data_IF_196272524417
#
_entry.id   IF_196272524417
#
_cell.length_a   1.000
_cell.length_b   1.000
_cell.length_c   1.000
_cell.angle_alpha   90.00
_cell.angle_beta   90.00
_cell.angle_gamma   90.00
#
_symmetry.space_group_name_H-M   'P 1'
#
loop_
_entity.id
_entity.type
_entity.pdbx_description
1 polymer ?
#
# COMPACT_ATOMS: atom_id res chain seq x y z
N UNK A 1 0.94 -7.00 8.01
CA UNK A 1 0.15 -6.00 8.33
C UNK A 1 0.37 -6.24 9.84
N UNK A 2 0.72 -5.21 11.18
CA UNK A 2 0.79 -5.61 12.36
C UNK A 2 -0.39 -5.35 12.85
N UNK A 3 -0.78 -5.41 14.31
CA UNK A 3 -2.30 -5.36 14.89
C UNK A 3 -2.11 -3.42 14.93
N UNK A 4 -3.79 -3.16 14.77
CA UNK A 4 -3.91 -2.01 14.89
C UNK A 4 -3.54 -1.13 13.35
N UNK A 5 -2.64 -2.27 12.73
CA UNK A 5 -2.21 -1.00 10.91
C UNK A 5 -3.20 -0.76 10.78
N UNK A 6 -4.43 -2.18 10.44
CA UNK A 6 -5.94 -1.92 9.57
C UNK A 6 -7.32 -1.30 10.19
N UNK A 7 -7.03 -1.20 11.00
CA UNK A 7 -8.05 -0.64 12.44
C UNK A 7 -8.79 0.92 11.79
N UNK A 8 -7.99 1.71 11.46
CA UNK A 8 -8.52 2.71 10.25
C UNK A 8 -9.29 3.00 9.20
N UNK A 9 -8.87 1.75 8.42
CA UNK A 9 -9.49 1.23 7.25
C UNK A 9 -10.67 -0.23 7.32
N UNK A 10 -10.52 -0.64 7.87
CA UNK A 10 -11.46 -2.00 8.21
C UNK A 10 -10.83 -2.56 9.71
N UNK A 11 -12.10 -2.04 10.59
CA UNK A 11 -11.82 -2.53 12.04
C UNK A 11 -11.89 -4.31 12.23
N UNK A 12 -12.86 -4.45 11.13
CA UNK A 12 -13.55 -5.97 10.93
C UNK A 12 -12.24 -6.95 10.85
N UNK A 13 -11.28 -6.44 9.14
CA UNK A 13 -10.22 -7.44 9.26
C UNK A 13 -8.90 -6.82 10.30
N UNK A 14 -9.12 -5.39 10.68
CA UNK A 14 -8.07 -6.00 11.90
C UNK A 14 -8.28 -6.38 12.98
N UNK A 15 -9.17 -6.76 13.52
CA UNK A 15 -10.17 -7.89 14.34
C UNK A 15 -10.26 -9.35 13.90
N UNK A 16 -10.16 -9.57 12.97
CA UNK A 16 -9.78 -11.17 12.24
C UNK A 16 -8.18 -11.41 12.07
N UNK A 17 -7.81 -10.63 11.53
CA UNK A 17 -6.36 -10.81 11.12
C UNK A 17 -5.55 -10.99 12.59
N UNK A 18 -6.06 -10.74 13.52
CA UNK A 18 -5.27 -10.92 15.10
C UNK A 18 -5.72 -12.01 16.05
N UNK A 19 -6.86 -12.07 15.86
CA UNK A 19 -8.13 -12.82 16.61
C UNK A 19 -8.06 -14.77 15.98
N UNK A 20 -7.47 -14.90 14.33
CA UNK A 20 -8.19 -15.52 13.64
C UNK A 20 -6.57 -16.32 13.70
N UNK A 21 -6.78 -18.07 13.38
CA UNK A 21 -5.04 -19.08 13.17
C UNK A 21 -5.02 -18.99 11.63
N UNK A 22 -3.99 -19.92 11.12
CA UNK A 22 -3.77 -19.65 9.97
C UNK A 22 -4.83 -20.45 8.96
N UNK A 23 -4.96 -20.20 7.77
CA UNK A 23 -5.88 -20.43 7.37
C UNK A 23 -7.51 -20.39 7.40
N UNK A 24 -7.69 -19.68 8.51
CA UNK A 24 -9.26 -19.23 8.69
C UNK A 24 -9.47 -18.37 7.52
N UNK A 25 -11.19 -18.59 7.71
CA UNK A 25 -11.56 -17.52 6.43
C UNK A 25 -12.86 -17.13 6.94
N UNK A 26 -12.58 -15.37 6.94
CA UNK A 26 -13.66 -14.17 7.10
C UNK A 26 -14.73 -14.58 6.04
N UNK A 27 -16.15 -14.61 6.71
CA UNK A 27 -17.10 -14.97 5.80
C UNK A 27 -16.96 -13.35 5.32
N UNK A 28 -17.96 -13.48 3.72
CA UNK A 28 -18.41 -12.18 3.52
C UNK A 28 -19.25 -11.24 4.03
N UNK A 29 -18.77 -10.23 3.96
CA UNK A 29 -18.95 -8.88 4.81
C UNK A 29 -19.54 -8.09 3.98
N UNK A 30 -19.80 -6.80 4.48
CA UNK A 30 -20.14 -5.82 3.81
C UNK A 30 -19.68 -4.50 4.60
N UNK A 31 -18.77 -3.64 3.91
CA UNK A 31 -17.96 -2.05 4.29
C UNK A 31 -18.10 -1.16 3.19
N UNK A 32 -19.40 0.00 3.93
CA UNK A 32 -19.63 1.07 3.12
C UNK A 32 -20.15 0.09 1.55
N UNK A 33 -20.07 0.58 0.56
CA UNK A 33 -20.02 0.06 -0.85
C UNK A 33 -19.71 -1.02 -1.42
N UNK A 34 -19.10 -2.27 -0.61
CA UNK A 34 -17.89 -2.93 -1.36
C UNK A 34 -18.28 -4.15 -0.09
N UNK A 35 -18.62 -5.41 -0.76
CA UNK A 35 -18.49 -6.71 0.20
C UNK A 35 -16.84 -7.37 -0.48
N UNK A 36 -16.70 -7.47 0.83
CA UNK A 36 -15.36 -8.36 1.64
C UNK A 36 -15.18 -9.45 1.82
N UNK A 37 -14.56 -10.32 1.68
CA UNK A 37 -13.90 -11.77 2.01
C UNK A 37 -12.43 -11.43 2.67
N UNK A 38 -11.95 -12.57 3.46
CA UNK A 38 -10.63 -12.78 3.72
C UNK A 38 -10.21 -14.08 4.30
N UNK A 39 -8.87 -14.11 4.17
CA UNK A 39 -8.25 -15.50 4.66
C UNK A 39 -6.95 -14.88 5.20
N UNK A 40 -6.40 -15.68 6.25
CA UNK A 40 -5.42 -15.67 6.82
C UNK A 40 -4.55 -16.46 5.79
N UNK A 41 -3.20 -15.87 5.12
CA UNK A 41 -2.48 -16.16 4.30
C UNK A 41 -1.07 -16.48 4.96
N UNK A 42 -0.56 -15.97 5.90
CA UNK A 42 0.63 -16.68 6.76
C UNK A 42 0.71 -15.34 7.97
N UNK A 43 1.09 -16.40 8.93
CA UNK A 43 1.20 -15.53 10.73
C UNK A 43 2.76 -15.63 10.63
N UNK A 44 3.99 -14.28 10.82
CA UNK A 44 5.00 -14.44 11.33
C UNK A 44 5.43 -13.81 12.29
N UNK A 45 6.41 -14.09 12.86
CA UNK A 45 7.21 -13.36 13.79
C UNK A 45 8.16 -12.58 12.70
N UNK A 46 8.17 -11.13 13.11
CA UNK A 46 8.96 -10.22 12.14
C UNK A 46 9.04 -9.31 13.06
N UNK A 47 10.29 -8.42 12.91
CA UNK A 47 10.23 -7.16 13.22
C UNK A 47 9.69 -6.15 13.12
N UNK A 48 9.40 -4.88 13.26
CA UNK A 48 8.27 -3.94 13.14
C UNK A 48 9.05 -3.18 12.37
N UNK A 49 10.49 -2.71 12.42
CA UNK A 49 11.30 -1.90 12.00
C UNK A 49 12.51 -2.58 11.70
N UNK A 50 13.65 -2.14 10.96
CA UNK A 50 15.29 -2.67 10.64
C UNK A 50 15.77 -1.54 10.60
N UNK A 51 16.81 -1.53 10.78
CA UNK A 51 17.67 -0.14 10.72
C UNK A 51 18.52 -0.89 9.61
N UNK A 52 18.58 0.05 8.40
CA UNK A 52 19.38 -0.69 6.71
C UNK A 52 20.30 0.76 6.49
N UNK A 53 21.44 -0.39 5.88
CA UNK A 53 22.58 0.01 5.53
C UNK A 53 23.14 -0.32 4.21
N UNK A 54 23.19 0.38 3.15
CA UNK A 54 23.38 0.39 1.70
C UNK A 54 24.20 0.91 1.20
N UNK A 55 25.43 0.21 0.29
CA UNK A 55 26.29 0.79 -1.13
C UNK A 55 25.23 0.33 -2.47
N UNK A 56 25.32 1.46 -3.23
CA UNK A 56 24.29 1.57 -4.53
C UNK A 56 25.36 0.92 -5.29
N UNK A 57 25.75 0.33 -6.05
CA UNK A 57 26.55 0.12 -7.51
C UNK A 57 25.70 0.28 -8.45
N UNK A 58 26.45 0.38 -10.17
CA UNK A 58 26.25 0.65 -11.10
C UNK A 58 25.68 -0.63 -11.84
N UNK A 59 24.64 -1.21 -12.51
CA UNK A 59 24.28 -2.05 -13.07
C UNK A 59 24.49 -2.83 -14.66
N UNK A 60 25.02 -1.44 -15.30
CA UNK A 60 24.59 -1.76 -16.66
C UNK A 60 25.36 -2.75 -17.39
N UNK A 61 26.44 -3.20 -16.23
CA UNK A 61 27.31 -4.59 -16.82
C UNK A 61 27.29 -5.55 -15.36
N UNK A 62 26.10 -6.52 -15.70
CA UNK A 62 25.84 -7.01 -14.41
C UNK A 62 27.52 -7.93 -13.79
N UNK A 63 28.20 -8.44 -14.88
CA UNK A 63 29.38 -8.84 -13.95
C UNK A 63 30.48 -7.96 -13.03
N UNK A 64 30.50 -6.90 -13.72
CA UNK A 64 31.30 -5.81 -13.00
C UNK A 64 30.52 -5.67 -11.76
N UNK A 65 29.12 -5.04 -11.99
CA UNK A 65 29.00 -5.01 -10.75
C UNK A 65 29.16 -5.68 -9.85
N UNK A 66 28.75 -7.44 -9.75
CA UNK A 66 28.95 -8.29 -8.77
C UNK A 66 30.23 -8.22 -8.65
N UNK A 67 31.42 -8.17 -9.59
CA UNK A 67 32.67 -8.51 -9.04
C UNK A 67 32.69 -7.29 -7.91
N UNK A 68 32.59 -6.52 -8.33
CA UNK A 68 33.09 -4.71 -7.26
C UNK A 68 31.84 -5.36 -6.07
N UNK A 69 30.82 -5.81 -5.65
CA UNK A 69 30.16 -5.77 -4.66
C UNK A 69 31.08 -6.69 -3.57
N UNK A 70 31.35 -7.79 -4.70
CA UNK A 70 32.54 -9.04 -4.31
C UNK A 70 33.28 -8.89 -3.03
N UNK A 71 34.34 -7.22 -3.96
CA UNK A 71 35.16 -7.03 -3.68
C UNK A 71 35.00 -5.90 -2.04
N UNK A 72 34.28 -5.17 -2.57
CA UNK A 72 33.34 -4.16 -1.33
C UNK A 72 32.92 -5.33 -0.03
N UNK A 73 32.33 -6.30 -0.01
CA UNK A 73 32.23 -7.08 0.71
C UNK A 73 33.41 -7.75 1.45
N UNK A 74 33.95 -8.16 0.90
CA UNK A 74 35.21 -8.73 1.36
C UNK A 74 36.16 -7.43 2.21
N UNK A 75 36.28 -6.28 1.90
CA UNK A 75 36.63 -5.41 2.62
C UNK A 75 35.77 -5.11 3.94
N UNK A 76 34.51 -5.28 3.65
CA UNK A 76 34.09 -4.62 4.80
C UNK A 76 33.85 -6.17 5.74
N UNK A 77 33.93 -7.13 5.34
CA UNK A 77 34.01 -7.94 6.31
C UNK A 77 35.21 -8.30 7.32
N UNK A 78 36.60 -7.50 6.32
CA UNK A 78 37.48 -7.73 7.14
C UNK A 78 37.97 -6.54 8.18
N UNK A 79 36.76 -5.15 8.56
CA UNK A 79 36.34 -4.75 9.10
C UNK A 79 36.30 -3.14 8.63
N UNK A 80 36.55 -3.14 7.47
CA UNK A 80 36.16 -1.61 7.30
C UNK A 80 35.37 -1.06 7.29
N UNK A 81 35.37 0.69 7.88
CA UNK A 81 33.94 1.12 8.18
C UNK A 81 33.13 1.48 6.56
N UNK A 82 32.05 0.49 7.25
CA UNK A 82 30.73 0.94 6.18
C UNK A 82 30.56 2.46 5.17
N UNK A 83 30.46 3.43 6.70
CA UNK A 83 30.10 5.12 5.98
C UNK A 83 31.43 5.51 5.44
N UNK A 84 32.45 4.86 5.56
CA UNK A 84 33.62 5.74 4.36
C UNK A 84 33.44 4.83 3.48
N UNK A 85 33.79 3.37 3.00
CA UNK A 85 33.13 2.39 2.02
C UNK A 85 31.96 2.99 1.15
N UNK A 86 30.88 3.52 1.51
CA UNK A 86 29.81 3.55 1.17
C UNK A 86 30.09 5.04 0.49
N UNK A 87 30.65 6.26 1.09
CA UNK A 87 31.01 7.56 0.77
C UNK A 87 31.79 7.77 -0.26
N UNK A 88 33.02 7.01 -0.85
CA UNK A 88 33.60 6.49 -1.82
C UNK A 88 32.76 5.80 -2.84
N UNK A 89 32.29 4.93 -3.07
CA UNK A 89 31.89 3.99 -3.52
C UNK A 89 30.08 4.02 -3.74
N UNK A 90 29.38 4.61 -3.03
CA UNK A 90 28.15 4.28 -3.64
C UNK A 90 27.55 5.41 -4.56
N UNK A 91 26.38 5.23 -5.27
CA UNK A 91 25.45 5.88 -6.63
C UNK A 91 25.10 6.74 -5.59
N UNK A 92 24.46 6.41 -4.28
CA UNK A 92 23.25 7.23 -3.45
C UNK A 92 24.53 8.17 -2.70
N UNK A 93 24.26 9.64 -3.07
CA UNK A 93 25.42 10.77 -2.52
C UNK A 93 24.17 11.65 -1.85
N UNK A 94 23.47 11.09 -0.82
CA UNK A 94 22.41 12.13 -0.05
C UNK A 94 23.51 12.82 0.56
N UNK A 95 23.47 14.43 0.39
CA UNK A 95 24.14 15.17 0.96
C UNK A 95 23.90 15.63 2.11
N UNK A 96 22.61 15.12 2.90
CA UNK A 96 21.93 15.52 4.45
C UNK A 96 21.50 14.85 4.87
N UNK A 97 22.48 13.20 4.57
CA UNK A 97 22.47 12.25 5.36
C UNK A 97 23.75 11.69 5.56
N UNK A 98 24.05 10.39 6.80
CA UNK A 98 25.11 9.58 6.71
C UNK A 98 25.30 8.64 5.82
N UNK A 99 26.37 8.46 4.73
CA UNK A 99 27.18 8.24 3.81
C UNK A 99 26.57 6.68 4.21
N UNK A 100 25.50 5.78 3.41
CA UNK A 100 25.38 4.46 2.92
C UNK A 100 24.36 4.01 4.04
N UNK A 101 23.67 5.43 5.03
CA UNK A 101 22.39 4.57 5.73
C UNK A 101 21.20 5.27 5.49
N UNK A 102 20.43 4.03 5.20
CA UNK A 102 18.99 4.34 4.66
C UNK A 102 18.28 4.71 6.02
N UNK A 103 18.27 3.95 7.09
CA UNK A 103 17.96 4.69 8.32
C UNK A 103 16.83 3.23 8.87
N UNK A 104 15.92 3.80 9.62
CA UNK A 104 14.86 2.75 9.92
C UNK A 104 14.01 2.58 8.64
N UNK A 105 13.68 1.01 8.22
CA UNK A 105 12.58 1.14 7.34
C UNK A 105 11.91 0.21 8.26
N UNK A 106 10.45 0.49 8.07
CA UNK A 106 9.02 -0.62 7.98
C UNK A 106 8.68 -0.90 7.04
N UNK A 107 7.66 -1.94 6.69
CA UNK A 107 6.96 -2.51 5.95
C UNK A 107 6.40 -2.20 5.15
N UNK A 108 5.73 -1.15 5.67
CA UNK A 108 4.55 0.19 4.67
C UNK A 108 5.88 1.23 4.24
N UNK A 109 6.54 1.26 4.74
CA UNK A 109 7.72 2.58 3.89
C UNK A 109 9.02 1.58 3.27
N UNK A 110 8.54 0.83 2.54
CA UNK A 110 9.91 -0.13 2.50
C UNK A 110 10.12 -0.11 0.74
N UNK A 111 11.28 -0.09 0.52
CA UNK A 111 11.85 0.10 -0.53
C UNK A 111 11.85 -0.88 -1.51
N UNK A 112 10.86 -1.12 -2.63
CA UNK A 112 10.54 -2.87 -3.23
C UNK A 112 12.06 -3.05 -3.48
N UNK A 113 12.11 -4.71 -3.17
CA UNK A 113 13.28 -5.38 -3.15
C UNK A 113 13.88 -5.58 -1.70
N UNK A 114 13.35 -4.49 -0.67
CA UNK A 114 14.41 -4.44 0.65
C UNK A 114 13.64 -5.65 2.14
N UNK A 115 12.47 -6.35 0.92
CA UNK A 115 11.53 -7.43 2.24
C UNK A 115 12.61 -8.19 2.96
N UNK A 116 13.43 -8.42 2.01
CA UNK A 116 15.14 -9.61 2.96
C UNK A 116 15.13 -8.94 3.67
N UNK A 117 15.83 -7.64 4.15
CA UNK A 117 15.74 -6.83 5.03
C UNK A 117 15.52 -7.58 6.58
N UNK A 118 14.03 -7.69 6.65
CA UNK A 118 13.00 -8.60 7.76
C UNK A 118 13.26 -9.48 8.33
N UNK A 119 14.41 -10.83 7.01
CA UNK A 119 14.82 -11.48 7.81
C UNK A 119 15.78 -11.92 7.76
N UNK A 120 16.73 -10.91 7.17
CA UNK A 120 18.03 -10.99 7.07
C UNK A 120 19.08 -10.99 8.44
N UNK A 121 19.74 -11.99 9.09
CA UNK A 121 20.75 -11.47 10.66
C UNK A 121 21.45 -10.58 10.32
N UNK A 122 21.50 -9.65 11.43
CA UNK A 122 21.86 -8.81 11.60
C UNK A 122 23.32 -8.70 11.29
N UNK A 123 23.93 -7.53 11.17
CA UNK A 123 25.55 -7.74 10.64
C UNK A 123 25.91 -8.80 9.39
N UNK A 124 25.15 -9.21 8.89
CA UNK A 124 25.43 -10.07 8.04
C UNK A 124 25.15 -9.01 6.44
N UNK A 125 26.36 -9.13 5.84
CA UNK A 125 25.86 -8.67 4.28
C UNK A 125 25.71 -9.38 2.96
N UNK A 126 24.84 -8.78 2.39
CA UNK A 126 23.58 -9.75 1.47
C UNK A 126 24.00 -8.61 0.19
N UNK A 127 23.52 -8.95 -1.34
CA UNK A 127 23.43 -8.36 -2.39
C UNK A 127 21.93 -8.53 -2.74
N UNK A 128 21.20 -7.09 -3.44
CA UNK A 128 19.98 -7.32 -3.97
C UNK A 128 20.20 -6.24 -5.17
N UNK A 129 19.43 -6.91 -6.08
CA UNK A 129 19.64 -5.86 -7.71
C UNK A 129 18.11 -5.53 -7.24
N UNK A 130 18.03 -3.93 -7.79
CA UNK A 130 16.98 -3.25 -7.67
C UNK A 130 16.87 -2.72 -9.52
N UNK A 131 15.86 -1.63 -9.72
CA UNK A 131 15.62 -1.08 -10.72
C UNK A 131 17.23 0.18 -10.87
N UNK A 132 17.41 0.59 -9.81
CA UNK A 132 18.29 1.55 -9.46
C UNK A 132 20.15 1.13 -9.32
N UNK A 133 19.54 -0.71 -9.52
CA UNK A 133 20.91 -1.02 -9.26
C UNK A 133 21.33 -1.98 -8.44
N UNK A 134 22.97 -2.53 -8.11
CA UNK A 134 22.82 -3.61 -7.24
C UNK A 134 23.39 -3.01 -6.16
N UNK A 135 22.33 -3.10 -5.18
CA UNK A 135 22.70 -3.05 -3.42
C UNK A 135 23.91 -3.97 -2.89
N UNK A 136 24.53 -3.28 -2.28
CA UNK A 136 24.85 -4.13 -0.91
C UNK A 136 24.84 -3.59 0.53
N UNK A 137 23.49 -4.92 0.83
CA UNK A 137 22.69 -4.38 1.98
C UNK A 137 23.83 -4.94 2.91
N UNK A 138 23.46 -4.20 4.59
CA UNK A 138 23.61 -4.41 5.85
C UNK A 138 22.70 -4.12 6.83
N UNK A 139 21.95 -5.04 7.25
CA UNK A 139 20.90 -4.81 8.56
C UNK A 139 22.15 -4.57 10.01
N UNK A 140 22.08 -3.07 10.08
CA UNK A 140 22.45 -2.97 11.43
C UNK A 140 21.78 -2.93 12.65
N UNK A 141 20.54 -2.91 13.09
CA UNK A 141 19.73 -3.23 14.34
C UNK A 141 18.15 -3.55 13.39
N UNK A 142 17.47 -4.16 14.80
CA UNK A 142 16.40 -4.60 14.23
C UNK A 142 15.32 -4.42 15.76
N UNK A 143 14.38 -4.03 15.50
CA UNK A 143 13.06 -3.98 16.72
C UNK A 143 13.10 -5.43 16.92
N UNK A 144 12.20 -6.22 18.57
CA UNK A 144 11.74 -7.38 19.15
C UNK A 144 10.78 -7.53 17.61
N UNK A 145 10.88 -8.94 17.63
CA UNK A 145 10.14 -9.64 16.67
C UNK A 145 8.46 -9.17 16.58
N UNK A 146 7.50 -9.02 16.18
CA UNK A 146 6.19 -8.77 16.64
C UNK A 146 5.13 -9.93 15.39
N UNK A 147 3.98 -9.88 15.97
CA UNK A 147 2.89 -11.23 14.82
C UNK A 147 2.60 -9.75 14.10
N UNK A 148 3.41 -10.22 12.54
CA UNK A 148 2.79 -10.13 11.02
C UNK A 148 1.66 -11.00 10.47
N UNK A 149 0.54 -10.44 10.19
CA UNK A 149 -0.41 -11.22 9.27
C UNK A 149 -0.02 -10.87 7.97
N UNK A 150 -0.19 -12.04 7.09
CA UNK A 150 -0.60 -11.45 5.90
C UNK A 150 -1.85 -12.05 5.25
N UNK A 151 -2.94 -11.29 4.99
CA UNK A 151 -4.45 -11.44 4.69
C UNK A 151 -4.24 -11.46 2.77
N UNK A 152 -5.07 -12.48 2.51
CA UNK A 152 -5.81 -12.63 1.43
C UNK A 152 -7.30 -11.89 1.25
N UNK A 153 -7.58 -10.86 0.75
CA UNK A 153 -8.53 -10.00 0.60
C UNK A 153 -9.25 -10.04 -0.70
N UNK A 154 -10.91 -10.57 -0.88
CA UNK A 154 -11.44 -10.65 -1.97
C UNK A 154 -12.45 -9.10 -1.88
N UNK A 155 -12.14 -8.31 -2.97
CA UNK A 155 -13.08 -6.95 -3.04
C UNK A 155 -14.19 -7.46 -3.78
N UNK A 156 -15.48 -7.24 -3.94
CA UNK A 156 -16.38 -6.50 -4.85
C UNK A 156 -17.06 -5.09 -4.47
N UNK A 157 -17.14 -4.30 -5.29
CA UNK A 157 -18.06 -2.83 -5.05
C UNK A 157 -19.52 -3.39 -5.66
N UNK A 158 -20.62 -3.16 -4.68
CA UNK A 158 -21.65 -2.85 -5.00
C UNK A 158 -21.86 -1.58 -5.98
N UNK A 159 -22.45 -2.29 -7.07
CA UNK A 159 -22.63 -1.75 -8.00
C UNK A 159 -23.92 -1.80 -8.48
N UNK A 160 -24.84 -0.43 -9.25
CA UNK A 160 -26.26 -0.86 -9.48
C UNK A 160 -25.97 -1.48 -11.04
N UNK A 161 -26.85 -2.92 -10.92
CA UNK A 161 -27.03 -4.27 -12.01
C UNK A 161 -27.78 -3.03 -13.15
N UNK A 162 -27.59 -2.93 -14.62
CA UNK A 162 -28.11 -2.83 -15.46
C UNK A 162 -30.12 -2.46 -15.02
N UNK A 163 -30.42 -3.40 -14.72
CA UNK A 163 -31.95 -2.92 -14.27
C UNK A 163 -32.06 -2.27 -13.80
N UNK A 164 -31.57 -1.96 -12.11
CA UNK A 164 -31.52 -0.64 -11.56
C UNK A 164 -31.19 0.31 -12.17
N UNK A 165 -30.42 0.56 -12.95
CA UNK A 165 -29.89 1.95 -13.66
C UNK A 165 -30.95 1.98 -14.48
N UNK A 166 -31.22 1.22 -15.37
CA UNK A 166 -32.43 1.78 -16.60
C UNK A 166 -33.87 1.82 -15.60
N UNK A 167 -34.36 1.29 -14.62
CA UNK A 167 -35.46 1.55 -13.89
C UNK A 167 -35.29 2.99 -12.75
N UNK A 168 -34.05 3.84 -12.62
CA UNK A 168 -34.18 4.93 -12.43
C UNK A 168 -33.82 6.07 -13.42
N UNK A 169 -33.57 5.66 -14.27
CA UNK A 169 -32.97 6.51 -15.53
C UNK A 169 -34.36 6.64 -16.29
N UNK A 170 -35.35 5.74 -16.19
CA UNK A 170 -36.45 5.72 -16.57
C UNK A 170 -37.61 6.86 -16.04
N UNK A 171 -37.37 6.27 -14.61
CA UNK A 171 -38.29 7.60 -13.86
C UNK A 171 -37.31 9.18 -13.75
N UNK A 172 -36.44 9.21 -13.88
CA UNK A 172 -35.70 10.11 -13.94
C UNK A 172 -36.19 11.00 -15.56
N UNK A 173 -36.26 10.16 -16.27
CA UNK A 173 -36.89 10.84 -17.61
C UNK A 173 -38.51 11.03 -17.35
N UNK A 174 -39.00 10.44 -17.03
CA UNK A 174 -40.62 10.52 -16.55
C UNK A 174 -40.71 11.34 -15.78
N UNK A 175 -40.11 12.19 -14.91
CA UNK A 175 -39.94 13.24 -14.09
C UNK A 175 -39.95 14.25 -14.96
N UNK A 176 -38.89 14.40 -15.57
CA UNK A 176 -38.29 15.37 -16.39
C UNK A 176 -39.46 15.59 -17.51
N UNK A 177 -39.79 14.76 -18.25
CA UNK A 177 -40.94 14.42 -19.65
C UNK A 177 -42.60 15.38 -18.45
N UNK A 178 -42.51 15.00 -17.43
CA UNK A 178 -44.07 15.17 -17.14
C UNK A 178 -43.74 16.74 -16.41
N UNK A 179 -42.65 17.47 -16.19
CA UNK A 179 -42.44 18.66 -16.18
C UNK A 179 -42.33 20.11 -17.09
N UNK A 180 -42.24 19.73 -18.22
CA UNK A 180 -42.32 20.58 -18.95
C UNK A 180 -41.27 21.49 -18.84
N UNK A 181 -40.39 21.34 -18.15
CA UNK A 181 -39.52 22.63 -17.99
C UNK A 181 -39.77 23.85 -16.76
N UNK A 182 -40.83 23.42 -16.33
CA UNK A 182 -41.45 24.87 -15.23
C UNK A 182 -41.43 23.99 -13.63
N UNK A 183 -40.48 24.49 -12.97
CA UNK A 183 -40.53 24.32 -10.99
C UNK A 183 -41.41 23.52 -10.54
N UNK A 184 -42.42 24.29 -10.70
CA UNK A 184 -44.18 24.42 -10.10
C UNK A 184 -44.59 22.60 -10.30
N UNK A 185 -44.39 22.79 -11.77
CA UNK A 185 -45.07 21.51 -12.45
C UNK A 185 -43.75 20.55 -11.72
N UNK A 186 -42.57 20.56 -11.69
CA UNK A 186 -41.58 19.75 -11.08
C UNK A 186 -41.18 19.51 -10.09
N UNK A 187 -42.00 20.15 -9.39
CA UNK A 187 -42.28 19.63 -7.70
C UNK A 187 -43.47 18.92 -7.69
N UNK A 188 -44.51 19.27 -7.97
CA UNK A 188 -45.87 18.71 -8.00
C UNK A 188 -45.41 17.01 -8.61
N UNK A 189 -45.05 17.25 -9.75
CA UNK A 189 -44.57 15.20 -10.17
C UNK A 189 -43.54 14.65 -9.66
N UNK A 190 -42.75 15.46 -9.01
CA UNK A 190 -42.18 14.92 -8.20
C UNK A 190 -42.41 14.04 -6.37
N UNK A 191 -43.29 14.88 -5.83
CA UNK A 191 -44.39 14.65 -5.61
C UNK A 191 -45.10 13.51 -5.59
N UNK A 192 -45.84 13.33 -6.56
CA UNK A 192 -46.44 12.18 -7.39
C UNK A 192 -45.82 10.74 -7.50
N UNK A 193 -44.52 10.86 -7.94
CA UNK A 193 -43.55 10.04 -7.79
C UNK A 193 -42.84 9.73 -7.15
N UNK A 194 -43.15 10.27 -6.06
CA UNK A 194 -42.78 9.53 -4.14
C UNK A 194 -41.03 10.21 -4.34
N UNK A 195 -40.12 11.54 -5.43
CA UNK A 195 -39.34 11.23 -5.65
C UNK A 195 -38.49 12.61 -4.39
N UNK A 196 -37.85 12.99 -3.77
CA UNK A 196 -37.38 13.80 -2.99
C UNK A 196 -36.32 14.77 -3.72
N UNK A 197 -36.60 15.91 -4.55
CA UNK A 197 -35.58 16.67 -4.97
C UNK A 197 -34.25 17.45 -3.95
N UNK A 198 -32.98 17.26 -3.97
CA UNK A 198 -32.34 17.47 -3.63
C UNK A 198 -31.69 18.97 -4.50
N UNK A 199 -32.17 20.37 -3.77
CA UNK A 199 -30.94 21.11 -3.82
C UNK A 199 -29.50 21.56 -4.35
N UNK A 200 -29.14 21.73 -5.56
CA UNK A 200 -27.75 21.91 -5.38
C UNK A 200 -27.76 23.24 -5.47
N UNK A 201 -26.70 24.07 -4.63
CA UNK A 201 -25.84 25.23 -4.79
C UNK A 201 -24.87 25.70 -5.01
N UNK A 202 -24.69 27.16 -5.67
CA UNK A 202 -23.11 27.34 -5.72
C UNK A 202 -22.54 26.46 -7.25
N UNK A 203 -23.34 25.81 -8.37
CA UNK A 203 -22.73 25.12 -9.18
C UNK A 203 -21.96 26.08 -10.43
N UNK A 204 -20.54 25.88 -10.30
CA UNK A 204 -19.73 26.47 -11.19
C UNK A 204 -20.06 25.88 -12.53
N UNK A 205 -19.69 26.99 -13.42
CA UNK A 205 -19.62 26.97 -14.89
C UNK A 205 -18.97 25.59 -15.05
N UNK A 206 -19.52 24.37 -15.96
CA UNK A 206 -17.99 23.28 -16.42
C UNK A 206 -17.73 22.44 -15.08
N UNK A 207 -18.82 23.07 -14.09
CA UNK A 207 -18.62 21.32 -12.77
C UNK A 207 -18.83 19.98 -13.61
N UNK A 208 -18.08 19.48 -13.02
CA UNK A 208 -18.03 17.64 -13.90
C UNK A 208 -18.99 16.74 -12.89
N UNK A 209 -19.25 17.30 -11.48
CA UNK A 209 -19.90 16.73 -11.23
C UNK A 209 -20.96 17.63 -9.51
N UNK A 210 -22.00 16.92 -9.40
CA UNK A 210 -22.65 18.09 -8.00
C UNK A 210 -23.05 17.15 -6.74
#
# INVERSE_FOLDING_TARGET
YKAGELASKSPVLDSFAFKAKYSDVLPVFQEGNTFKAARINSIKQLPDSVFVQHILLPNQDKALAKKGADSLIAILEKGADFTQVAAENSLDKNPNAIPGEIGWLTQSAMIPGFDTCFVATPGKLFTHETQYGLHIIKVKERTKPINKVQLAVLEKSAVAGRETYQGFYSKANELASRSEGKIAKFNEVAKEMNVFPMPAYNIAQGAKSI
#
